data_IF_916592635825
#
_entry.id   IF_916592635825
#
_cell.length_a   1.000
_cell.length_b   1.000
_cell.length_c   1.000
_cell.angle_alpha   90.00
_cell.angle_beta   90.00
_cell.angle_gamma   90.00
#
_symmetry.space_group_name_H-M   'P 1'
#
loop_
_entity.id
_entity.type
_entity.pdbx_description
1 polymer ?
#
# COMPACT_ATOMS: atom_id res chain seq x y z
N UNK A 1 40.81 -10.05 -28.85
CA UNK A 1 40.16 -11.16 -27.43
C UNK A 1 40.25 -9.58 -26.52
N UNK A 2 41.11 -8.70 -26.54
CA UNK A 2 40.45 -7.56 -25.57
C UNK A 2 39.26 -6.63 -26.05
N UNK A 3 39.01 -6.68 -27.06
CA UNK A 3 37.55 -6.23 -27.29
C UNK A 3 36.36 -6.71 -27.18
N UNK A 4 36.11 -8.16 -26.65
CA UNK A 4 35.27 -8.83 -26.08
C UNK A 4 35.14 -8.39 -24.69
N UNK A 5 36.28 -8.49 -23.63
CA UNK A 5 36.17 -7.90 -22.10
C UNK A 5 35.69 -6.67 -22.39
N UNK A 6 36.33 -5.38 -22.90
CA UNK A 6 35.77 -3.87 -23.07
C UNK A 6 34.38 -3.84 -22.95
N UNK A 7 33.72 -4.96 -24.12
CA UNK A 7 32.18 -4.45 -24.55
C UNK A 7 31.59 -5.09 -24.16
N UNK A 8 31.73 -5.80 -23.09
CA UNK A 8 31.17 -6.97 -21.57
C UNK A 8 31.21 -6.16 -20.43
N UNK A 9 31.97 -5.40 -20.44
CA UNK A 9 32.01 -4.32 -19.19
C UNK A 9 31.73 -2.92 -19.38
N UNK A 10 31.56 -2.62 -20.63
CA UNK A 10 30.14 -1.15 -21.32
C UNK A 10 29.08 -1.36 -20.81
N UNK A 11 28.76 -2.89 -21.55
CA UNK A 11 27.16 -3.22 -21.78
C UNK A 11 26.45 -3.30 -20.75
N UNK A 12 27.22 -3.90 -19.73
CA UNK A 12 26.76 -3.75 -18.75
C UNK A 12 26.99 -2.10 -17.27
N UNK A 13 27.13 -1.57 -17.82
CA UNK A 13 27.05 -0.44 -17.14
C UNK A 13 26.55 1.01 -17.63
N UNK A 14 25.86 0.58 -18.86
CA UNK A 14 25.36 1.90 -19.18
C UNK A 14 23.67 1.64 -19.97
N UNK A 15 23.15 1.64 -19.05
CA UNK A 15 21.80 1.79 -19.94
C UNK A 15 20.69 0.27 -19.63
N UNK A 16 19.62 0.52 -19.29
CA UNK A 16 18.94 1.69 -18.53
C UNK A 16 17.85 1.05 -17.67
N UNK A 17 17.39 1.65 -16.79
CA UNK A 17 16.01 1.82 -15.78
C UNK A 17 14.89 0.64 -15.50
N UNK A 18 15.25 0.14 -14.54
CA UNK A 18 14.84 -0.75 -13.41
C UNK A 18 15.81 -0.51 -12.22
N UNK A 19 16.15 0.31 -11.74
CA UNK A 19 16.96 0.17 -10.42
C UNK A 19 15.87 1.09 -9.59
N UNK A 20 15.24 1.01 -9.44
CA UNK A 20 13.81 1.64 -8.15
C UNK A 20 13.53 0.77 -7.03
N UNK A 21 13.41 -0.40 -7.68
CA UNK A 21 12.98 -1.56 -7.52
C UNK A 21 13.79 -2.55 -6.72
N UNK A 22 14.70 -2.76 -7.30
CA UNK A 22 15.58 -4.10 -6.79
C UNK A 22 16.81 -3.39 -5.13
N UNK A 23 16.94 -2.35 -5.36
CA UNK A 23 17.21 -1.42 -4.09
C UNK A 23 16.64 -1.80 -2.64
N UNK A 24 15.43 -2.62 -3.01
CA UNK A 24 14.22 -2.39 -1.99
C UNK A 24 14.95 -3.71 -0.97
N UNK A 25 15.31 -4.99 -2.14
CA UNK A 25 15.59 -6.01 -1.59
C UNK A 25 16.64 -6.44 -1.26
N UNK A 26 17.60 -5.90 -2.06
CA UNK A 26 19.27 -6.20 -2.07
C UNK A 26 19.64 -5.71 -0.57
N UNK A 27 19.00 -4.80 0.29
CA UNK A 27 19.42 -3.78 1.18
C UNK A 27 18.53 -4.96 2.31
N UNK A 28 17.52 -6.01 2.27
CA UNK A 28 17.06 -6.69 3.26
C UNK A 28 17.93 -7.27 4.34
N UNK A 29 19.10 -7.95 3.60
CA UNK A 29 19.48 -8.73 3.96
C UNK A 29 20.47 -8.38 5.01
N UNK A 30 20.40 -7.02 5.59
CA UNK A 30 21.92 -6.12 6.24
C UNK A 30 20.83 -4.67 7.01
N UNK A 31 19.67 -4.79 6.84
CA UNK A 31 19.35 -3.02 7.51
C UNK A 31 19.35 -3.21 8.90
N UNK A 32 19.81 -2.49 9.34
CA UNK A 32 20.61 -2.15 10.89
C UNK A 32 18.77 -1.96 11.25
N UNK A 33 18.84 -1.87 13.03
CA UNK A 33 17.53 -1.84 13.46
C UNK A 33 16.60 -0.42 13.33
N UNK A 34 17.42 0.78 12.74
CA UNK A 34 17.11 2.15 13.12
C UNK A 34 16.24 2.07 11.63
N UNK A 35 16.94 1.96 10.65
CA UNK A 35 16.20 1.73 9.06
C UNK A 35 14.33 0.86 9.52
N UNK A 36 14.61 -0.33 9.62
CA UNK A 36 13.72 -1.05 10.28
C UNK A 36 12.58 -0.42 10.91
N UNK A 37 12.68 0.04 11.69
CA UNK A 37 12.02 1.11 12.93
C UNK A 37 11.44 2.25 12.19
N UNK A 38 12.09 3.38 11.52
CA UNK A 38 11.83 3.96 10.87
C UNK A 38 10.52 4.22 9.42
N UNK A 39 11.11 2.93 8.90
CA UNK A 39 10.00 1.98 7.79
C UNK A 39 8.61 1.59 8.34
N UNK A 40 8.91 0.87 9.47
CA UNK A 40 7.56 0.76 10.17
C UNK A 40 7.09 1.84 10.75
N UNK A 41 7.57 2.87 11.16
CA UNK A 41 7.09 4.09 11.50
C UNK A 41 6.13 5.39 10.97
N UNK A 42 6.97 4.76 9.21
CA UNK A 42 5.98 5.59 8.32
C UNK A 42 5.12 5.16 8.07
N UNK A 43 5.20 3.91 7.87
CA UNK A 43 3.78 3.09 7.10
C UNK A 43 2.97 3.50 8.82
N UNK A 44 2.56 3.11 9.74
CA UNK A 44 1.65 3.47 10.73
C UNK A 44 1.69 5.12 10.63
N UNK A 45 2.02 5.82 10.72
CA UNK A 45 1.90 7.11 10.51
C UNK A 45 0.94 7.54 9.58
N UNK A 46 1.07 7.28 7.80
CA UNK A 46 0.21 7.20 7.22
C UNK A 46 -0.95 6.73 7.15
N UNK A 47 -1.01 5.12 7.99
CA UNK A 47 -2.88 4.71 8.33
C UNK A 47 -3.13 5.59 9.21
N UNK A 48 -2.39 6.20 10.33
CA UNK A 48 -3.02 6.72 11.23
C UNK A 48 -3.72 8.15 10.91
N UNK A 49 -2.93 8.97 9.52
CA UNK A 49 -3.48 9.75 9.11
C UNK A 49 -4.73 9.46 8.21
N UNK A 50 -4.92 7.87 7.44
CA UNK A 50 -6.20 7.54 6.59
C UNK A 50 -7.67 7.51 8.31
N UNK A 51 -7.07 6.86 8.89
CA UNK A 51 -7.80 6.52 10.04
C UNK A 51 -8.60 7.52 10.72
N UNK A 52 -7.82 8.86 10.76
CA UNK A 52 -8.03 9.79 11.36
C UNK A 52 -9.58 10.68 10.09
N UNK A 53 -8.97 10.66 9.08
CA UNK A 53 -9.59 11.01 8.08
C UNK A 53 -11.34 10.48 7.83
N UNK A 54 -11.01 8.79 7.76
CA UNK A 54 -12.20 8.57 7.86
C UNK A 54 -12.99 8.35 8.87
N UNK A 55 -12.76 8.19 10.10
CA UNK A 55 -13.76 8.45 11.22
C UNK A 55 -13.99 10.35 11.43
N UNK A 56 -13.23 11.36 10.81
CA UNK A 56 -13.98 12.54 10.57
C UNK A 56 -15.51 12.55 9.69
N UNK A 57 -14.92 11.85 8.11
CA UNK A 57 -16.28 11.72 7.39
C UNK A 57 -17.05 10.95 8.20
N UNK A 58 -16.80 10.26 8.72
CA UNK A 58 -18.10 8.96 9.87
C UNK A 58 -19.04 10.29 10.61
N UNK A 59 -17.82 11.53 11.64
CA UNK A 59 -18.47 11.83 12.54
C UNK A 59 -19.23 13.25 11.50
N UNK A 60 -18.95 13.38 10.62
CA UNK A 60 -20.21 14.44 9.82
C UNK A 60 -21.35 14.01 9.33
N UNK A 61 -21.39 13.32 9.03
CA UNK A 61 -22.60 12.32 9.08
C UNK A 61 -23.25 11.86 9.97
N UNK A 62 -22.64 11.91 11.30
CA UNK A 62 -23.53 11.23 12.56
C UNK A 62 -24.48 12.83 13.04
N UNK A 63 -25.92 12.40 13.09
CA UNK A 63 -27.06 13.24 14.07
C UNK A 63 -26.35 14.01 14.90
N UNK A 64 -26.39 15.04 15.58
CA UNK A 64 -26.17 15.59 16.49
C UNK A 64 -26.71 14.77 17.37
N UNK A 65 -26.09 14.65 18.60
CA UNK A 65 -26.64 14.26 20.10
C UNK A 65 -26.68 14.93 20.75
N UNK A 66 -27.43 15.06 21.95
CA UNK A 66 -27.80 15.68 23.37
C UNK A 66 -26.49 16.11 24.44
N UNK A 67 -25.67 14.99 23.96
CA UNK A 67 -24.75 14.86 24.71
C UNK A 67 -23.71 16.62 24.33
N UNK A 68 -22.78 17.14 25.61
CA UNK A 68 -22.12 18.31 25.82
C UNK A 68 -21.08 18.94 24.75
N UNK A 69 -21.38 19.83 24.15
CA UNK A 69 -20.54 19.90 22.99
C UNK A 69 -19.03 20.40 23.44
N UNK A 70 -18.05 19.55 23.01
CA UNK A 70 -16.09 19.28 23.42
C UNK A 70 -15.69 20.20 22.33
N UNK A 71 -15.13 21.08 22.40
CA UNK A 71 -13.92 21.47 21.81
C UNK A 71 -14.41 22.21 20.03
N UNK A 72 -15.90 22.54 20.31
CA UNK A 72 -16.53 23.28 19.32
C UNK A 72 -17.24 22.33 18.27
N UNK A 73 -17.25 20.79 18.59
CA UNK A 73 -18.10 19.75 17.96
C UNK A 73 -18.92 18.72 18.98
N UNK A 74 -20.17 18.19 18.31
CA UNK A 74 -20.57 17.51 19.11
C UNK A 74 -19.80 16.34 19.95
N UNK A 75 -20.38 16.14 20.88
CA UNK A 75 -19.75 15.36 21.98
C UNK A 75 -19.48 14.07 21.57
N UNK A 76 -20.49 13.07 20.57
CA UNK A 76 -20.09 11.48 19.91
C UNK A 76 -19.67 12.15 18.76
N UNK A 77 -19.72 13.06 18.27
CA UNK A 77 -18.61 12.96 16.81
C UNK A 77 -16.88 13.22 17.20
N UNK A 78 -16.92 13.87 18.33
CA UNK A 78 -15.68 14.09 19.18
C UNK A 78 -14.80 12.56 19.09
N UNK A 79 -16.13 12.20 20.34
CA UNK A 79 -15.99 10.27 20.57
C UNK A 79 -15.28 9.61 19.15
N UNK A 80 -16.46 9.85 18.82
CA UNK A 80 -16.28 9.37 17.33
C UNK A 80 -14.83 8.94 16.32
N UNK A 81 -14.73 10.05 16.45
CA UNK A 81 -12.84 10.71 15.74
C UNK A 81 -11.83 10.06 16.90
N UNK A 82 -11.95 9.91 18.43
CA UNK A 82 -11.39 9.80 18.84
C UNK A 82 -10.90 8.00 19.62
N UNK A 83 -12.14 7.61 19.32
CA UNK A 83 -12.46 5.92 19.09
C UNK A 83 -11.15 5.30 17.98
N UNK A 84 -12.44 5.93 17.17
CA UNK A 84 -11.52 5.49 16.03
C UNK A 84 -10.48 5.85 15.30
N UNK A 85 -9.75 6.67 15.68
CA UNK A 85 -8.39 6.56 15.66
C UNK A 85 -7.44 6.27 17.00
N UNK A 86 -7.55 5.59 17.79
CA UNK A 86 -6.92 4.56 18.58
C UNK A 86 -7.54 3.26 18.32
N UNK A 87 -8.81 3.24 18.10
CA UNK A 87 -9.52 1.70 17.47
C UNK A 87 -8.84 1.25 15.97
N UNK A 88 -8.16 1.96 15.22
CA UNK A 88 -7.64 1.88 13.80
C UNK A 88 -6.05 1.49 14.51
N UNK A 89 -5.66 2.29 15.23
CA UNK A 89 -4.19 1.48 15.47
C UNK A 89 -4.10 0.34 16.40
N UNK A 90 -5.01 0.21 17.22
CA UNK A 90 -5.16 -1.35 17.96
C UNK A 90 -5.43 -1.95 16.93
N UNK A 91 -6.24 -2.29 15.67
CA UNK A 91 -6.75 -2.96 15.09
C UNK A 91 -5.35 -3.31 14.26
N UNK A 92 -4.56 -2.67 13.95
CA UNK A 92 -3.91 -3.04 12.69
C UNK A 92 -2.49 -3.59 13.62
N UNK A 93 -2.38 -3.04 14.85
CA UNK A 93 -1.54 -3.85 15.60
C UNK A 93 -1.26 -5.02 15.69
N UNK A 94 -3.07 -5.52 16.23
CA UNK A 94 -3.66 -6.91 16.52
C UNK A 94 -3.54 -7.52 15.45
N UNK A 95 -4.07 -7.33 14.20
CA UNK A 95 -4.13 -7.57 12.45
C UNK A 95 -3.16 -8.46 12.23
N UNK A 96 -1.52 -7.45 12.76
CA UNK A 96 -0.29 -7.67 12.11
C UNK A 96 0.34 -9.20 12.88
N UNK A 97 -0.03 -9.28 14.51
CA UNK A 97 0.52 -10.16 14.82
C UNK A 97 -0.47 -11.41 14.79
N UNK A 98 -1.45 -11.32 14.88
CA UNK A 98 -2.40 -12.61 14.55
C UNK A 98 -1.82 -13.12 12.72
N UNK A 99 -1.66 -11.89 11.90
CA UNK A 99 -1.26 -12.60 10.61
C UNK A 99 -0.03 -13.16 10.67
N UNK A 100 1.23 -12.41 11.32
CA UNK A 100 2.41 -13.32 11.50
C UNK A 100 1.95 -14.19 11.93
N UNK A 101 1.46 -14.75 13.24
CA UNK A 101 1.07 -16.02 13.80
C UNK A 101 0.11 -16.97 12.71
N UNK A 102 -0.27 -16.52 11.56
CA UNK A 102 -1.43 -17.37 11.01
C UNK A 102 -0.12 -17.81 9.52
N UNK A 103 0.77 -16.86 9.26
CA UNK A 103 1.80 -17.61 8.46
C UNK A 103 2.76 -18.60 9.39
N UNK A 104 2.79 -18.69 10.32
CA UNK A 104 3.91 -19.37 11.13
C UNK A 104 3.55 -20.47 11.15
N UNK A 105 1.71 -20.75 11.12
CA UNK A 105 1.17 -21.68 11.21
C UNK A 105 0.78 -22.80 9.67
N UNK A 106 1.25 -21.81 8.04
CA UNK A 106 0.54 -22.03 7.15
C UNK A 106 1.46 -21.52 6.35
N UNK A 107 2.76 -21.90 6.29
CA UNK A 107 3.51 -21.15 4.99
C UNK A 107 3.48 -21.05 3.58
N UNK A 108 2.46 -21.80 3.02
CA UNK A 108 1.97 -21.54 1.72
C UNK A 108 0.84 -20.15 1.73
N UNK A 109 0.54 -19.76 2.58
CA UNK A 109 0.10 -18.61 2.39
C UNK A 109 0.85 -17.48 2.52
N UNK A 110 1.82 -17.40 2.63
CA UNK A 110 2.84 -16.36 2.63
C UNK A 110 3.03 -15.77 1.09
N UNK A 111 3.45 -16.50 0.05
CA UNK A 111 3.91 -16.52 -0.80
C UNK A 111 2.32 -16.26 -1.70
N UNK A 112 1.47 -16.54 -1.28
CA UNK A 112 -0.17 -16.07 -2.03
C UNK A 112 -0.38 -15.13 -1.57
N UNK A 113 -0.48 -14.56 -0.43
CA UNK A 113 -0.36 -12.84 0.45
C UNK A 113 0.39 -12.24 -0.50
N UNK A 114 1.63 -12.34 -0.14
CA UNK A 114 2.45 -11.57 -1.02
C UNK A 114 2.74 -11.55 -2.93
N UNK A 115 1.55 -12.58 -3.15
CA UNK A 115 1.47 -12.47 -4.75
C UNK A 115 -0.03 -11.60 -4.85
N UNK A 116 -1.10 -11.43 -3.76
CA UNK A 116 -2.24 -10.60 -3.81
C UNK A 116 -1.81 -9.08 -3.73
N UNK A 117 -0.62 -9.17 -2.68
CA UNK A 117 -0.79 -8.01 -2.33
C UNK A 117 0.00 -6.90 -3.47
N UNK A 118 1.29 -7.91 -3.58
CA UNK A 118 2.01 -7.26 -4.85
C UNK A 118 1.18 -6.97 -6.29
N UNK A 119 -0.02 -8.02 -6.48
CA UNK A 119 -0.78 -7.55 -7.98
C UNK A 119 -1.69 -6.22 -7.69
N UNK A 120 -2.17 -6.30 -6.01
CA UNK A 120 -3.18 -5.09 -5.72
C UNK A 120 -2.30 -4.14 -5.61
N UNK A 121 -0.91 -4.14 -5.53
CA UNK A 121 -0.08 -2.59 -4.97
C UNK A 121 0.36 -2.31 -6.68
N UNK A 122 0.26 -3.28 -7.38
CA UNK A 122 0.73 -2.81 -8.90
C UNK A 122 -0.90 -1.80 -9.90
N UNK A 123 -1.92 -2.86 -9.22
CA UNK A 123 -3.46 -2.03 -9.38
C UNK A 123 -2.99 -0.46 -9.16
N UNK A 124 -3.01 -0.30 -7.85
CA UNK A 124 -3.16 0.75 -7.09
C UNK A 124 -2.13 1.61 -7.66
N UNK A 125 -0.75 1.60 -7.55
CA UNK A 125 0.30 1.89 -8.41
C UNK A 125 -0.10 2.57 -9.85
N UNK A 126 -0.54 1.79 -10.98
CA UNK A 126 -1.49 2.37 -12.21
C UNK A 126 -2.12 3.47 -12.26
N UNK A 127 -3.49 2.99 -11.42
CA UNK A 127 -4.40 4.00 -11.17
C UNK A 127 -4.20 4.86 -10.31
N UNK A 128 -3.04 5.43 -9.90
CA UNK A 128 -2.60 6.72 -8.59
C UNK A 128 -1.61 7.46 -10.09
N UNK A 129 -0.93 6.67 -10.45
CA UNK A 129 -0.43 7.29 -11.80
C UNK A 129 -1.33 7.73 -12.88
N UNK A 130 -2.13 7.07 -13.35
CA UNK A 130 -3.08 7.63 -14.05
C UNK A 130 -3.94 8.55 -13.52
N UNK A 131 -4.46 9.20 -12.34
CA UNK A 131 -4.83 10.24 -12.25
C UNK A 131 -4.97 11.59 -12.50
N UNK A 132 -5.78 12.33 -12.50
CA UNK A 132 -6.05 13.67 -13.69
C UNK A 132 -4.50 14.99 -13.08
N UNK A 133 -4.04 14.60 -12.08
CA UNK A 133 -3.18 15.53 -11.27
C UNK A 133 -1.86 15.07 -11.27
N UNK A 134 -1.45 13.93 -11.47
CA UNK A 134 0.14 13.86 -11.99
C UNK A 134 -0.22 13.46 -13.80
N UNK A 135 0.32 14.36 -14.88
CA UNK A 135 0.17 15.02 -15.98
C UNK A 135 0.93 14.09 -16.60
N UNK A 136 1.57 12.52 -16.53
CA UNK A 136 2.61 12.25 -17.51
C UNK A 136 2.04 11.15 -18.48
N UNK A 137 1.40 10.57 -18.55
CA UNK A 137 0.50 9.68 -19.43
C UNK A 137 -0.55 10.07 -20.03
N UNK A 138 -1.37 10.48 -20.89
CA UNK A 138 -2.44 10.53 -22.09
C UNK A 138 -3.46 9.62 -21.78
N UNK A 139 -4.80 10.25 -21.69
CA UNK A 139 -5.96 10.57 -21.56
C UNK A 139 -6.91 8.55 -22.15
N UNK A 140 -6.18 7.95 -22.80
CA UNK A 140 -6.40 6.90 -23.64
C UNK A 140 -6.80 5.53 -23.19
N UNK A 141 -5.82 5.43 -21.84
CA UNK A 141 -5.43 3.81 -21.43
C UNK A 141 -5.91 3.40 -20.43
N UNK A 142 -7.20 4.03 -19.41
CA UNK A 142 -7.75 3.05 -18.46
C UNK A 142 -9.23 2.58 -19.45
N UNK A 143 -9.50 3.65 -20.15
CA UNK A 143 -10.60 2.84 -21.02
C UNK A 143 -10.29 2.61 -21.89
N UNK A 144 -9.02 1.58 -22.35
CA UNK A 144 -9.25 0.24 -22.87
C UNK A 144 -9.56 -0.86 -22.79
N UNK A 145 -10.20 -1.45 -23.87
CA UNK A 145 -10.88 -2.74 -24.23
C UNK A 145 -9.98 -3.90 -23.71
N UNK A 146 -8.78 -3.27 -23.52
CA UNK A 146 -7.16 -4.52 -23.58
C UNK A 146 -6.93 -4.41 -21.78
N UNK A 147 -7.55 -3.49 -20.95
CA UNK A 147 -7.05 -3.05 -19.95
C UNK A 147 -8.41 -4.14 -19.20
N UNK A 148 -9.31 -3.66 -19.27
CA UNK A 148 -10.67 -4.14 -18.47
C UNK A 148 -10.39 -5.66 -19.01
N UNK A 149 -9.59 -5.99 -19.67
CA UNK A 149 -9.87 -7.34 -20.05
C UNK A 149 -9.36 -8.33 -19.67
N UNK A 150 -7.74 -7.33 -19.05
CA UNK A 150 -6.39 -8.33 -18.29
C UNK A 150 -7.25 -7.85 -16.74
N UNK A 151 -7.75 -6.75 -16.36
CA UNK A 151 -7.71 -6.84 -15.17
C UNK A 151 -9.10 -7.69 -14.83
N UNK A 152 -10.51 -7.94 -15.81
CA UNK A 152 -11.37 -9.23 -15.07
C UNK A 152 -11.53 -10.21 -15.44
N UNK A 153 -10.46 -10.50 -17.03
CA UNK A 153 -10.83 -11.13 -17.30
C UNK A 153 -10.41 -12.81 -16.82
N UNK A 154 -9.27 -12.65 -15.90
CA UNK A 154 -8.61 -13.61 -15.47
C UNK A 154 -9.31 -14.00 -13.68
N UNK A 155 -10.78 -12.77 -13.34
CA UNK A 155 -11.61 -13.84 -12.35
C UNK A 155 -12.27 -13.99 -12.78
N UNK A 156 -12.58 -14.68 -13.99
CA UNK A 156 -13.62 -15.33 -14.66
C UNK A 156 -13.37 -16.47 -14.50
N UNK A 157 -12.29 -17.17 -15.12
CA UNK A 157 -11.36 -18.35 -15.20
C UNK A 157 -10.54 -19.12 -14.11
N UNK A 158 -11.52 -19.64 -12.96
CA UNK A 158 -10.93 -20.69 -12.16
C UNK A 158 -12.78 -21.77 -12.77
N UNK A 159 -12.35 -22.88 -13.21
CA UNK A 159 -13.03 -24.19 -13.65
C UNK A 159 -13.15 -24.97 -12.18
N UNK A 160 -14.57 -24.61 -11.74
CA UNK A 160 -15.17 -26.31 -12.14
C UNK A 160 -16.05 -25.88 -10.97
#
# INVERSE_FOLDING_TARGET
MIYLGLKHVISNNFGSKDDEESKLEKNAAGSGFWPTVAKIGLTDLAFAIDSILAAVALAIVLPNSPLPNFGGMDGAQFAMVVLAGIAGLILIKFAATWFVSLLDKRPGLETTAYLIVAWVGVKLAVITLSHESVGILSESFPHSTGWNFTFWGRSLESPS
#
